data_IF_107144080373
#
_entry.id   IF_107144080373
#
_cell.length_a   1.000
_cell.length_b   1.000
_cell.length_c   1.000
_cell.angle_alpha   90.00
_cell.angle_beta   90.00
_cell.angle_gamma   90.00
#
_symmetry.space_group_name_H-M   'P 1'
#
loop_
_entity.id
_entity.type
_entity.pdbx_description
1 polymer ?
#
# COMPACT_ATOMS: atom_id res chain seq x y z
N UNK A 1 1.61 -17.27 -43.40
CA UNK A 1 0.84 -16.25 -43.08
C UNK A 1 -0.49 -16.70 -42.06
N UNK A 2 -0.09 -16.60 -40.94
CA UNK A 2 -0.43 -17.58 -39.76
C UNK A 2 -1.89 -17.61 -39.90
N UNK A 3 -3.13 -18.04 -39.63
CA UNK A 3 -4.24 -17.92 -39.31
C UNK A 3 -5.21 -17.58 -38.45
N UNK A 4 -6.03 -16.14 -38.30
CA UNK A 4 -6.24 -16.30 -37.17
C UNK A 4 -7.35 -17.19 -36.27
N UNK A 5 -7.74 -18.33 -37.17
CA UNK A 5 -8.50 -19.76 -36.56
C UNK A 5 -6.77 -20.24 -35.53
N UNK A 6 -5.99 -20.16 -35.93
CA UNK A 6 -4.92 -20.91 -35.27
C UNK A 6 -4.42 -20.40 -33.88
N UNK A 7 -4.87 -19.19 -33.25
CA UNK A 7 -5.46 -18.72 -32.35
C UNK A 7 -5.98 -18.49 -31.58
N UNK A 8 -7.23 -19.29 -32.15
CA UNK A 8 -8.27 -19.34 -31.27
C UNK A 8 -8.86 -17.51 -30.67
N UNK A 9 -8.52 -16.59 -31.45
CA UNK A 9 -9.19 -15.47 -31.32
C UNK A 9 -10.57 -15.52 -31.65
N UNK A 10 -11.42 -15.60 -31.46
CA UNK A 10 -13.13 -15.59 -32.14
C UNK A 10 -13.40 -14.78 -31.31
N UNK A 11 -13.87 -13.59 -31.62
CA UNK A 11 -14.00 -12.51 -30.95
C UNK A 11 -13.33 -11.72 -29.84
N UNK A 12 -12.06 -11.98 -29.95
CA UNK A 12 -10.60 -10.91 -29.70
C UNK A 12 -11.00 -11.35 -27.84
N UNK A 13 -10.90 -10.16 -26.83
CA UNK A 13 -10.95 -10.44 -25.46
C UNK A 13 -12.49 -10.12 -24.84
N UNK A 14 -13.42 -10.04 -25.71
CA UNK A 14 -15.20 -10.64 -25.66
C UNK A 14 -14.86 -11.88 -25.82
N UNK A 15 -14.36 -12.53 -26.57
CA UNK A 15 -14.61 -13.79 -27.00
C UNK A 15 -13.94 -14.93 -25.39
N UNK A 16 -13.12 -14.27 -24.77
CA UNK A 16 -12.85 -15.18 -23.39
C UNK A 16 -14.03 -15.25 -22.01
N UNK A 17 -13.74 -16.15 -21.76
CA UNK A 17 -15.17 -16.98 -20.59
C UNK A 17 -14.17 -15.74 -19.16
N UNK A 18 -15.38 -16.12 -18.59
CA UNK A 18 -15.68 -15.42 -17.05
C UNK A 18 -14.01 -15.22 -16.77
N UNK A 19 -13.34 -17.00 -16.38
CA UNK A 19 -12.54 -17.42 -15.57
C UNK A 19 -11.52 -16.69 -15.90
N UNK A 20 -11.21 -16.64 -17.67
CA UNK A 20 -9.66 -15.78 -17.92
C UNK A 20 -9.95 -14.33 -17.81
N UNK A 21 -11.19 -14.06 -18.15
CA UNK A 21 -11.16 -12.07 -17.55
C UNK A 21 -11.01 -11.93 -16.10
N UNK A 22 -11.09 -12.85 -15.01
CA UNK A 22 -10.60 -12.88 -13.57
C UNK A 22 -9.31 -13.16 -13.39
N UNK A 23 -8.98 -13.90 -14.13
CA UNK A 23 -7.35 -14.17 -14.07
C UNK A 23 -6.35 -12.94 -14.72
N UNK A 24 -6.85 -12.19 -16.25
CA UNK A 24 -6.28 -10.90 -16.54
C UNK A 24 -6.55 -10.13 -15.44
N UNK A 25 -7.75 -9.80 -14.71
CA UNK A 25 -8.18 -9.03 -13.61
C UNK A 25 -6.86 -9.49 -12.19
N UNK A 26 -6.88 -10.32 -12.01
CA UNK A 26 -5.58 -10.58 -11.02
C UNK A 26 -4.03 -10.25 -10.63
N UNK A 27 -3.81 -10.06 -12.38
CA UNK A 27 -2.37 -9.55 -12.74
C UNK A 27 -2.32 -8.24 -12.91
N UNK A 28 -3.51 -7.26 -12.63
CA UNK A 28 -3.50 -5.83 -12.70
C UNK A 28 -2.87 -5.46 -11.42
N UNK A 29 -1.82 -4.59 -11.33
CA UNK A 29 -1.56 -4.01 -10.42
C UNK A 29 -1.66 -2.37 -9.80
N UNK A 30 -2.47 -1.90 -10.75
CA UNK A 30 -2.72 -0.91 -10.66
C UNK A 30 -4.24 -0.64 -10.31
N UNK A 31 -4.94 -0.06 -9.43
CA UNK A 31 -6.03 0.18 -9.36
C UNK A 31 -6.95 1.05 -10.22
N UNK A 32 -6.73 1.38 -11.09
CA UNK A 32 -6.95 2.25 -12.03
C UNK A 32 -7.28 1.48 -13.45
N UNK A 33 -6.46 0.60 -14.20
CA UNK A 33 -6.73 -0.23 -14.77
C UNK A 33 -7.47 -0.94 -14.45
N UNK A 34 -7.55 -1.72 -13.00
CA UNK A 34 -8.86 -2.31 -13.00
C UNK A 34 -9.67 -2.18 -13.24
N UNK A 35 -9.76 -0.47 -12.64
CA UNK A 35 -11.52 -0.24 -12.84
C UNK A 35 -11.63 0.33 -14.11
N UNK A 36 -10.80 0.42 -14.84
CA UNK A 36 -10.82 0.54 -16.45
C UNK A 36 -11.06 -0.30 -17.27
N UNK A 37 -10.38 -1.41 -17.20
CA UNK A 37 -11.22 -2.71 -17.45
C UNK A 37 -12.34 -3.53 -17.42
N UNK A 38 -12.93 -2.68 -15.81
CA UNK A 38 -14.15 -3.29 -15.37
C UNK A 38 -15.39 -2.52 -16.00
N UNK A 39 -14.85 -1.16 -16.58
CA UNK A 39 -16.22 -0.28 -17.55
C UNK A 39 -16.25 -0.42 -18.85
N UNK A 40 -14.94 -1.28 -19.50
CA UNK A 40 -14.75 -1.13 -20.65
C UNK A 40 -16.19 -1.73 -21.58
N UNK A 41 -16.44 -2.98 -20.65
CA UNK A 41 -18.31 -3.13 -21.51
C UNK A 41 -18.53 -4.35 -20.96
N UNK A 42 -20.58 -4.52 -21.21
CA UNK A 42 -21.45 -5.37 -20.04
C UNK A 42 -20.78 -6.31 -19.47
N UNK A 43 -19.74 -7.19 -21.10
CA UNK A 43 -19.25 -8.38 -20.03
C UNK A 43 -18.45 -8.41 -19.17
N UNK A 44 -17.09 -7.67 -19.32
CA UNK A 44 -16.10 -7.17 -17.97
C UNK A 44 -16.99 -6.67 -16.63
N UNK A 45 -17.83 -5.56 -16.97
CA UNK A 45 -18.99 -5.15 -16.08
C UNK A 45 -19.38 -5.88 -15.16
N UNK A 46 -19.56 -7.63 -15.25
CA UNK A 46 -20.18 -8.28 -14.96
C UNK A 46 -19.57 -9.04 -14.09
N UNK A 47 -18.26 -8.92 -14.31
CA UNK A 47 -16.85 -9.52 -13.11
C UNK A 47 -17.11 -8.96 -11.64
N UNK A 48 -18.38 -7.67 -11.72
CA UNK A 48 -18.35 -7.03 -10.51
C UNK A 48 -19.26 -8.12 -9.30
N UNK A 49 -20.30 -8.81 -10.24
CA UNK A 49 -20.90 -9.97 -9.22
C UNK A 49 -20.38 -10.95 -8.88
N UNK A 50 -19.11 -11.34 -9.76
CA UNK A 50 -18.63 -12.59 -9.58
C UNK A 50 -18.09 -13.13 -8.08
N UNK A 51 -18.38 -13.75 -7.45
CA UNK A 51 -17.64 -14.21 -6.38
C UNK A 51 -16.12 -13.87 -5.85
N UNK A 52 -15.22 -14.20 -6.70
CA UNK A 52 -13.97 -13.96 -6.36
C UNK A 52 -13.44 -12.86 -5.98
N UNK A 53 -14.73 -11.49 -7.27
CA UNK A 53 -14.27 -10.49 -7.53
C UNK A 53 -13.99 -9.83 -5.97
N UNK A 54 -14.38 -10.00 -5.39
CA UNK A 54 -13.77 -8.92 -3.70
C UNK A 54 -12.21 -9.46 -2.85
N UNK A 55 -12.17 -10.81 -3.18
CA UNK A 55 -11.00 -10.99 -3.46
C UNK A 55 -9.74 -10.59 -4.08
N UNK A 56 -10.18 -10.67 -5.44
CA UNK A 56 -9.34 -9.88 -5.99
C UNK A 56 -9.06 -8.53 -5.97
N UNK A 57 -9.74 -7.60 -6.10
CA UNK A 57 -9.82 -6.17 -5.96
C UNK A 57 -9.08 -5.60 -4.80
N UNK A 58 -8.99 -6.71 -3.62
CA UNK A 58 -8.66 -6.71 -2.47
C UNK A 58 -7.51 -6.96 -2.28
N UNK A 59 -6.91 -7.75 -3.14
CA UNK A 59 -5.16 -7.90 -3.08
C UNK A 59 -4.63 -7.33 -4.30
N UNK A 60 -5.28 -6.48 -5.54
CA UNK A 60 -4.70 -5.02 -6.29
C UNK A 60 -5.00 -3.98 -5.16
N UNK A 61 -5.95 -4.26 -3.95
CA UNK A 61 -5.65 -2.46 -3.21
C UNK A 61 -4.98 -2.68 -2.25
N UNK A 62 -4.75 -3.75 -1.88
CA UNK A 62 -3.51 -3.86 -0.59
C UNK A 62 -2.05 -3.74 -0.97
N UNK A 63 -2.03 -2.78 -0.50
CA UNK A 63 -0.69 -2.12 0.11
C UNK A 63 -0.02 -3.32 1.09
N UNK A 64 1.36 -4.10 0.76
CA UNK A 64 2.11 -4.68 1.37
C UNK A 64 3.31 -3.62 1.76
N UNK A 65 3.62 -3.40 3.05
CA UNK A 65 4.91 -2.42 3.55
C UNK A 65 6.01 -3.17 3.14
N UNK A 66 6.52 -2.72 2.86
CA UNK A 66 8.38 -3.19 2.72
C UNK A 66 9.51 -2.50 3.72
N UNK A 67 9.57 -2.67 4.73
CA UNK A 67 11.08 -2.20 5.48
C UNK A 67 12.22 -1.88 4.85
N UNK A 68 12.90 -0.94 4.40
CA UNK A 68 13.64 -0.30 4.06
C UNK A 68 15.15 -0.67 5.19
N UNK A 69 15.70 -1.52 5.09
CA UNK A 69 16.79 -1.92 6.32
C UNK A 69 18.28 -2.38 5.51
N UNK A 70 19.16 -1.05 6.25
CA UNK A 70 20.48 -0.85 5.24
C UNK A 70 21.97 -1.91 5.94
N UNK A 71 21.51 -1.69 7.54
CA UNK A 71 22.23 -2.57 8.00
C UNK A 71 21.31 -3.63 9.22
N UNK A 72 22.12 -5.07 9.54
CA UNK A 72 21.39 -5.82 10.41
C UNK A 72 21.51 -5.38 11.40
N UNK A 73 22.17 -3.80 12.14
CA UNK A 73 21.62 -3.73 13.28
C UNK A 73 21.11 -2.99 13.39
N UNK A 74 20.37 -2.56 12.59
CA UNK A 74 19.05 -1.94 12.45
C UNK A 74 17.81 -3.00 13.43
N UNK A 75 17.72 -4.12 12.71
CA UNK A 75 16.61 -4.95 13.11
C UNK A 75 16.54 -6.19 12.10
N UNK A 76 15.18 -6.87 11.65
CA UNK A 76 14.87 -7.07 10.67
C UNK A 76 13.46 -7.66 10.27
N UNK A 77 13.31 -7.63 9.39
CA UNK A 77 11.51 -7.66 8.64
C UNK A 77 10.89 -9.30 9.19
N UNK A 78 9.97 -9.60 9.81
CA UNK A 78 8.81 -10.41 9.55
C UNK A 78 7.71 -10.34 9.13
N UNK A 79 7.28 -10.73 7.99
CA UNK A 79 5.98 -9.80 7.32
C UNK A 79 5.80 -8.41 7.50
N UNK A 80 4.61 -7.80 8.13
CA UNK A 80 4.63 -6.35 8.18
C UNK A 80 4.80 -6.09 9.68
N UNK A 81 5.42 -6.58 10.40
CA UNK A 81 6.41 -6.56 11.42
C UNK A 81 8.16 -5.89 11.54
N UNK A 82 8.67 -4.82 11.62
CA UNK A 82 9.82 -4.65 11.85
C UNK A 82 10.04 -4.84 12.98
N UNK A 83 11.01 -5.45 13.68
CA UNK A 83 11.68 -6.07 14.69
C UNK A 83 13.09 -5.62 15.14
N UNK A 84 12.95 -4.34 16.10
CA UNK A 84 14.43 -3.90 16.41
C UNK A 84 15.19 -4.38 16.35
N UNK A 85 16.59 -4.07 16.78
CA UNK A 85 17.62 -4.86 17.17
C UNK A 85 17.64 -5.09 18.48
N UNK A 86 18.33 -6.01 19.43
CA UNK A 86 18.24 -5.99 21.18
C UNK A 86 19.25 -4.48 21.43
N UNK A 87 19.44 -3.52 20.91
CA UNK A 87 20.66 -2.81 20.85
C UNK A 87 19.84 -1.73 21.53
N UNK A 88 19.94 -0.70 23.06
CA UNK A 88 19.52 0.09 23.25
C UNK A 88 19.86 1.74 22.77
N UNK A 89 19.04 1.11 20.91
CA UNK A 89 20.11 2.54 20.24
C UNK A 89 18.75 3.44 19.32
N UNK A 90 19.31 4.65 18.50
CA UNK A 90 17.76 5.12 18.00
C UNK A 90 18.01 3.90 16.16
N UNK A 91 16.55 4.36 16.08
CA UNK A 91 16.26 3.09 14.45
C UNK A 91 15.20 3.85 14.16
N UNK A 92 15.27 4.38 12.93
CA UNK A 92 14.37 5.19 12.05
C UNK A 92 14.86 4.11 10.49
N UNK A 93 13.92 3.81 10.32
CA UNK A 93 13.36 3.35 9.23
C UNK A 93 12.54 3.34 8.31
N UNK A 94 12.45 3.53 6.30
CA UNK A 94 11.75 3.87 5.63
C UNK A 94 10.58 2.47 5.22
N UNK A 95 9.43 2.89 4.96
CA UNK A 95 8.83 2.17 4.80
C UNK A 95 8.50 2.37 2.92
N UNK A 96 8.05 1.31 2.03
CA UNK A 96 7.84 1.87 0.44
C UNK A 96 6.64 0.36 0.46
N UNK A 97 5.25 1.27 -0.02
CA UNK A 97 5.67 1.74 -1.37
C UNK A 97 5.40 3.34 -1.31
N UNK A 98 6.61 3.77 -2.52
CA UNK A 98 6.10 5.22 -2.12
C UNK A 98 4.65 5.50 -2.74
N UNK A 99 3.66 6.61 -2.02
CA UNK A 99 2.54 7.07 -2.74
C UNK A 99 2.98 8.10 -3.92
N UNK A 100 2.38 7.06 -5.17
CA UNK A 100 2.54 8.86 -6.07
C UNK A 100 1.24 9.05 -6.30
N UNK A 101 0.30 8.82 -6.02
CA UNK A 101 -1.34 8.95 -6.09
C UNK A 101 -2.06 8.55 -5.32
N UNK A 102 -3.61 9.21 -5.23
CA UNK A 102 -4.06 8.53 -4.29
C UNK A 102 -4.27 9.13 -2.72
N UNK A 103 -4.86 8.61 -1.86
CA UNK A 103 -4.69 8.25 -0.13
C UNK A 103 -4.63 7.12 0.43
N UNK A 104 -3.50 6.89 1.21
CA UNK A 104 -3.70 5.43 1.88
C UNK A 104 -3.69 5.54 3.11
N UNK A 105 -4.00 4.43 3.62
CA UNK A 105 -4.64 4.45 5.06
C UNK A 105 -3.62 3.74 5.46
N UNK A 106 -2.69 4.14 6.79
CA UNK A 106 -1.46 3.26 7.49
C UNK A 106 -2.10 3.03 8.92
N UNK A 107 -2.32 1.74 9.12
CA UNK A 107 -2.19 1.62 10.78
C UNK A 107 -1.23 0.94 11.48
N UNK A 108 -0.67 1.73 12.22
CA UNK A 108 0.46 1.25 13.37
C UNK A 108 0.67 0.50 14.47
N UNK A 109 1.00 -0.73 15.09
CA UNK A 109 0.64 -0.64 16.25
C UNK A 109 2.47 -1.03 16.79
N UNK A 110 2.39 -0.11 17.65
CA UNK A 110 3.99 -0.39 18.59
C UNK A 110 3.51 -1.02 19.89
N UNK A 111 5.08 -2.36 20.26
CA UNK A 111 4.88 -3.26 21.41
C UNK A 111 5.94 -3.15 21.85
N UNK A 112 6.08 -3.62 22.79
CA UNK A 112 7.17 -3.40 24.19
C UNK A 112 8.21 -2.29 24.22
N UNK A 113 6.88 -1.19 24.05
CA UNK A 113 7.66 -0.15 24.48
C UNK A 113 8.07 0.37 25.79
N UNK A 114 9.22 0.59 26.86
CA UNK A 114 9.63 0.75 27.78
C UNK A 114 10.27 2.07 27.79
N UNK A 115 9.59 3.73 28.03
CA UNK A 115 10.39 4.37 28.26
C UNK A 115 11.07 5.32 26.74
N UNK A 116 11.00 5.13 25.58
CA UNK A 116 11.27 6.08 24.66
C UNK A 116 9.91 6.67 23.47
N UNK A 117 10.16 7.70 23.11
CA UNK A 117 9.87 8.42 22.37
C UNK A 117 8.99 7.67 20.63
N UNK A 118 7.71 7.60 20.19
CA UNK A 118 8.15 6.66 18.99
C UNK A 118 6.89 7.96 18.14
N UNK A 119 7.77 7.81 16.69
CA UNK A 119 7.27 9.31 15.76
C UNK A 119 7.63 8.07 14.52
N UNK A 120 6.23 8.65 13.69
CA UNK A 120 6.34 8.29 12.33
C UNK A 120 5.96 9.96 11.43
N UNK A 121 6.52 9.77 10.39
CA UNK A 121 6.70 10.71 9.15
C UNK A 121 6.47 10.51 8.07
N UNK A 122 6.23 11.19 7.02
CA UNK A 122 6.37 10.81 5.45
C UNK A 122 8.05 11.60 4.79
N UNK A 123 8.85 10.75 4.13
CA UNK A 123 9.80 11.07 3.71
C UNK A 123 9.35 11.05 2.24
N UNK A 124 10.47 12.00 1.62
CA UNK A 124 10.74 11.46 0.15
C UNK A 124 11.53 9.85 0.32
N UNK A 125 10.64 9.47 -1.13
CA UNK A 125 10.76 8.17 -1.92
C UNK A 125 12.76 7.82 -1.97
N UNK A 126 13.64 8.95 -1.87
CA UNK A 126 15.22 8.89 -1.64
C UNK A 126 15.25 8.64 0.12
N UNK A 127 14.80 9.21 0.36
CA UNK A 127 14.99 8.95 2.33
C UNK A 127 15.47 7.11 2.49
N UNK A 128 16.42 7.61 3.35
CA UNK A 128 17.50 6.62 3.79
C UNK A 128 18.04 6.29 5.22
N UNK A 129 17.72 5.99 5.98
CA UNK A 129 18.35 5.78 7.46
C UNK A 129 19.25 4.94 7.88
N UNK A 130 20.22 5.35 8.58
CA UNK A 130 21.43 4.31 8.49
C UNK A 130 21.49 3.92 9.81
N UNK A 131 21.66 3.01 10.65
CA UNK A 131 21.87 2.59 11.61
C UNK A 131 22.23 3.63 12.92
N UNK A 132 21.57 3.39 14.17
CA UNK A 132 21.22 4.72 15.14
C UNK A 132 21.64 6.21 14.81
N UNK A 133 20.42 6.26 13.22
CA UNK A 133 20.01 7.63 13.40
C UNK A 133 19.15 7.96 13.54
N UNK A 134 18.71 8.92 14.25
CA UNK A 134 17.12 10.05 14.28
C UNK A 134 16.58 10.53 12.91
N UNK A 135 15.65 10.36 12.26
CA UNK A 135 15.28 10.84 11.31
C UNK A 135 15.52 12.75 10.89
N UNK A 136 15.99 13.13 11.98
CA UNK A 136 16.85 14.53 12.09
C UNK A 136 18.22 14.71 11.85
N UNK A 137 18.98 13.05 11.70
CA UNK A 137 20.55 13.38 11.76
C UNK A 137 20.33 13.61 10.44
N UNK A 138 20.35 12.75 9.29
CA UNK A 138 20.15 12.74 7.90
C UNK A 138 20.85 14.04 6.95
N UNK A 139 20.40 15.05 7.43
CA UNK A 139 21.15 16.75 7.10
C UNK A 139 19.77 16.84 6.07
N UNK A 140 18.89 16.36 5.69
CA UNK A 140 17.89 16.75 4.69
C UNK A 140 17.08 17.89 5.77
N UNK A 141 17.32 19.00 4.54
CA UNK A 141 15.76 20.15 5.34
C UNK A 141 14.40 19.63 5.66
N UNK A 142 13.85 19.59 6.15
CA UNK A 142 12.50 19.26 6.95
C UNK A 142 11.67 19.51 5.95
N UNK A 143 11.36 19.04 4.60
CA UNK A 143 10.16 19.07 4.40
C UNK A 143 9.13 17.61 4.17
N UNK A 144 8.10 18.55 5.34
CA UNK A 144 7.42 17.25 5.82
C UNK A 144 7.82 16.26 6.98
N UNK A 145 9.25 15.88 7.46
CA UNK A 145 8.89 15.40 9.19
C UNK A 145 8.20 16.11 9.80
N UNK A 146 7.11 16.40 9.95
CA UNK A 146 6.48 16.43 11.14
C UNK A 146 5.84 15.33 11.72
N UNK A 147 6.91 15.07 12.97
CA UNK A 147 6.76 13.62 13.92
C UNK A 147 4.94 14.12 14.10
N UNK A 148 4.15 13.60 14.03
CA UNK A 148 2.91 13.10 14.73
C UNK A 148 3.38 12.60 15.88
N UNK A 149 3.27 13.29 17.31
CA UNK A 149 3.52 12.37 18.26
C UNK A 149 2.46 12.10 18.98
N UNK A 150 2.71 11.17 19.88
CA UNK A 150 1.05 9.85 20.42
C UNK A 150 0.62 10.46 21.30
N UNK A 151 0.67 12.04 21.71
CA UNK A 151 -0.16 12.34 22.67
C UNK A 151 -1.67 13.00 21.49
N UNK A 152 -1.39 13.49 20.56
CA UNK A 152 -2.19 14.20 19.58
C UNK A 152 -3.32 13.01 19.27
N UNK A 153 -2.58 11.89 19.35
CA UNK A 153 -3.69 10.64 18.61
C UNK A 153 -4.79 10.36 19.31
N UNK A 154 -4.42 10.49 20.86
CA UNK A 154 -5.60 10.35 22.07
C UNK A 154 -7.07 11.36 21.87
N UNK A 155 -6.87 12.69 21.10
CA UNK A 155 -7.70 13.64 20.74
C UNK A 155 -8.30 13.79 19.03
N UNK A 156 -8.31 12.62 18.79
CA UNK A 156 -8.78 12.79 17.19
C UNK A 156 -10.18 11.68 17.37
N UNK A 157 -11.24 12.60 18.10
CA UNK A 157 -12.74 11.87 17.88
C UNK A 157 -12.77 12.62 16.54
N UNK A 158 -12.93 11.85 15.32
CA UNK A 158 -13.69 12.40 14.11
C UNK A 158 -14.70 11.96 14.63
N UNK A 159 -16.06 13.48 14.87
CA UNK A 159 -17.11 13.21 14.85
C UNK A 159 -17.57 13.19 13.50
N UNK A 160 -18.70 12.05 13.64
CA UNK A 160 -19.41 11.73 12.09
C UNK A 160 -20.25 12.94 12.30
N UNK A 161 -19.90 13.84 11.38
CA UNK A 161 -20.83 14.99 10.77
C UNK A 161 -20.24 15.04 9.06
N UNK A 162 -21.40 14.58 8.84
CA UNK A 162 -21.60 14.98 7.00
C UNK A 162 -21.01 14.36 6.44
N UNK A 163 -21.96 13.36 5.82
CA UNK A 163 -22.51 13.00 4.11
C UNK A 163 -23.88 12.52 4.02
N UNK A 164 -25.03 13.15 4.57
CA UNK A 164 -26.17 12.63 3.79
C UNK A 164 -26.47 14.27 3.58
N UNK A 165 -26.22 14.57 2.44
CA UNK A 165 -27.63 15.33 1.64
C UNK A 165 -28.29 14.47 0.35
N UNK A 166 -29.16 14.59 0.46
CA UNK A 166 -30.01 14.04 -0.52
C UNK A 166 -30.44 15.05 -1.80
N UNK A 167 -30.20 14.91 -2.64
CA UNK A 167 -31.58 15.19 -4.13
C UNK A 167 -30.81 14.25 -5.06
#
# INVERSE_FOLDING_TARGET
MDRSSDYNVHDSLLGLGEFILLEILTEMEIPQDAQQFLVLCRKTYKLLIHPRYARIIQSIIEIRPIFIIKEQKQGRSDQNKFIHSDEDDYCTIAIDPVIRQGIVKIQIKFDNNVGFDKIIGIANASCSFAAREGPWDDGTEPFATQPVKQKEIRNMKMDRALLLVPK
#
